data_IF_831131528830
#
_entry.id   IF_831131528830
#
_cell.length_a   1.000
_cell.length_b   1.000
_cell.length_c   1.000
_cell.angle_alpha   90.00
_cell.angle_beta   90.00
_cell.angle_gamma   90.00
#
_symmetry.space_group_name_H-M   'P 1'
#
loop_
_entity.id
_entity.type
_entity.pdbx_description
1 polymer ?
#
# COMPACT_ATOMS: atom_id res chain seq x y z
N UNK A 1 13.33 12.32 6.55
CA UNK A 1 12.35 13.28 6.45
C UNK A 1 11.98 13.99 5.56
N UNK A 2 11.32 14.76 4.95
CA UNK A 2 10.99 15.71 3.68
C UNK A 2 11.49 17.31 4.01
N UNK A 3 12.31 17.90 3.61
CA UNK A 3 12.83 19.42 3.31
C UNK A 3 11.48 20.20 3.74
N UNK A 4 10.53 19.75 2.51
CA UNK A 4 9.05 20.67 2.44
C UNK A 4 8.15 19.96 2.40
N UNK A 5 7.34 19.95 3.23
CA UNK A 5 5.58 19.69 3.09
C UNK A 5 4.80 20.08 1.68
N UNK A 6 4.79 19.08 0.91
CA UNK A 6 3.42 20.20 -0.31
C UNK A 6 2.41 19.85 -0.05
N UNK A 7 1.84 18.73 1.00
CA UNK A 7 0.46 18.06 0.73
C UNK A 7 0.05 17.71 2.55
N UNK A 8 -0.59 17.99 3.08
CA UNK A 8 -1.16 17.04 4.54
C UNK A 8 -2.42 16.23 4.34
N UNK A 9 -2.75 15.24 4.23
CA UNK A 9 -4.31 14.24 4.26
C UNK A 9 -3.88 14.33 5.99
N UNK A 10 -5.41 14.57 5.98
CA UNK A 10 -6.08 14.43 7.47
C UNK A 10 -7.32 13.32 7.27
N UNK A 11 -7.54 12.77 8.58
CA UNK A 11 -8.24 12.04 8.38
C UNK A 11 -9.07 11.84 9.89
N UNK A 12 -10.44 11.61 10.36
CA UNK A 12 -10.61 11.25 12.14
C UNK A 12 -11.34 9.94 11.60
N UNK A 13 -10.98 9.24 12.64
CA UNK A 13 -11.34 8.00 13.53
C UNK A 13 -12.48 8.46 14.54
N UNK A 14 -13.86 7.88 14.54
CA UNK A 14 -14.55 7.80 15.70
C UNK A 14 -15.47 6.43 16.06
N UNK A 15 -15.88 6.63 17.24
CA UNK A 15 -16.50 5.11 17.77
C UNK A 15 -15.30 3.93 18.03
N UNK A 16 -15.43 3.17 17.83
CA UNK A 16 -14.13 2.27 18.76
C UNK A 16 -13.40 1.99 17.41
N UNK A 17 -12.70 3.00 16.88
CA UNK A 17 -11.12 2.32 16.26
C UNK A 17 -11.59 1.47 15.46
N UNK A 18 -11.27 0.34 15.21
CA UNK A 18 -11.58 -1.01 14.52
C UNK A 18 -12.45 -1.54 14.35
N UNK A 19 -13.40 -0.93 14.88
CA UNK A 19 -15.08 -1.50 14.90
C UNK A 19 -15.63 -0.04 14.71
N UNK A 20 -15.13 1.51 14.41
CA UNK A 20 -15.55 2.31 14.09
C UNK A 20 -15.85 3.17 12.66
N UNK A 21 -15.14 4.09 12.48
CA UNK A 21 -15.55 4.52 11.61
C UNK A 21 -14.74 5.90 10.75
N UNK A 22 -13.96 5.94 9.55
CA UNK A 22 -13.32 6.89 9.26
C UNK A 22 -13.73 7.78 8.56
N UNK A 23 -13.45 9.33 8.29
CA UNK A 23 -13.55 10.15 7.20
C UNK A 23 -12.65 11.25 7.24
N UNK A 24 -11.93 11.21 5.55
CA UNK A 24 -10.52 12.20 5.23
C UNK A 24 -11.80 13.53 5.36
N UNK A 25 -10.70 14.92 5.49
CA UNK A 25 -11.60 16.15 5.90
C UNK A 25 -12.29 16.86 4.59
N UNK A 26 -11.95 15.64 3.20
CA UNK A 26 -12.69 16.29 1.99
C UNK A 26 -13.09 15.33 1.78
N UNK A 27 -13.63 14.32 2.89
CA UNK A 27 -14.73 13.19 2.84
C UNK A 27 -14.67 11.89 1.60
N UNK A 28 -13.54 12.10 0.62
CA UNK A 28 -13.74 11.16 -0.28
C UNK A 28 -13.09 10.07 0.56
N UNK A 29 -12.79 9.29 1.51
CA UNK A 29 -12.85 8.65 2.58
C UNK A 29 -13.47 8.59 3.27
N UNK A 30 -14.61 7.81 3.38
CA UNK A 30 -15.72 7.93 4.46
C UNK A 30 -16.77 6.52 4.41
N UNK A 31 -15.96 5.87 5.78
CA UNK A 31 -15.71 4.20 5.90
C UNK A 31 -16.25 3.83 7.06
N UNK A 32 -16.96 2.57 7.42
CA UNK A 32 -17.34 1.83 8.50
C UNK A 32 -16.70 1.54 8.17
N UNK A 33 -15.78 0.98 9.69
CA UNK A 33 -14.85 -0.05 9.57
C UNK A 33 -15.34 -1.52 10.79
N UNK A 34 -14.77 -2.43 10.08
CA UNK A 34 -14.92 -3.53 11.10
C UNK A 34 -13.77 -4.62 11.41
N UNK A 35 -14.28 -5.27 12.69
CA UNK A 35 -12.63 -5.97 12.62
C UNK A 35 -13.52 -7.45 11.70
N UNK A 36 -11.97 -7.75 10.42
CA UNK A 36 -12.02 -9.28 10.06
C UNK A 36 -12.45 -10.28 10.54
N UNK A 37 -13.23 -11.56 9.69
CA UNK A 37 -13.66 -12.38 10.20
C UNK A 37 -12.33 -13.33 10.68
N UNK A 38 -11.55 -12.92 10.36
CA UNK A 38 -9.98 -14.18 10.79
C UNK A 38 -10.05 -13.55 11.75
N UNK A 39 -9.89 -12.40 12.37
CA UNK A 39 -9.50 -11.67 13.88
C UNK A 39 -10.58 -11.55 14.80
N UNK A 40 -11.78 -12.53 14.25
CA UNK A 40 -12.91 -12.60 15.32
C UNK A 40 -13.74 -11.62 15.17
N UNK A 41 -13.87 -11.01 14.00
CA UNK A 41 -15.02 -9.35 14.03
C UNK A 41 -15.76 -10.10 13.32
N UNK A 42 -16.69 -9.56 12.66
CA UNK A 42 -17.88 -9.22 12.02
C UNK A 42 -17.84 -9.27 10.44
N UNK A 43 -16.19 -8.43 9.91
CA UNK A 43 -16.09 -8.42 8.85
C UNK A 43 -17.13 -7.69 7.66
N UNK A 44 -18.18 -6.69 8.64
CA UNK A 44 -18.99 -6.30 7.73
C UNK A 44 -18.71 -4.52 7.06
N UNK A 45 -17.17 -4.18 7.14
CA UNK A 45 -17.04 -2.68 6.86
C UNK A 45 -15.52 -3.03 6.23
N UNK A 46 -14.90 -1.96 6.35
CA UNK A 46 -13.15 -2.05 6.18
C UNK A 46 -12.61 -2.09 7.31
N UNK A 47 -11.28 -1.81 6.89
CA UNK A 47 -10.39 -2.52 8.44
C UNK A 47 -8.99 -1.11 7.77
N UNK A 48 -7.85 -0.87 8.59
CA UNK A 48 -6.95 -0.55 8.40
C UNK A 48 -5.60 -1.12 7.71
N UNK A 49 -6.04 -2.45 7.42
CA UNK A 49 -5.16 -3.41 6.47
C UNK A 49 -5.71 -3.00 5.00
N UNK A 50 -6.70 -2.91 4.99
CA UNK A 50 -7.08 -2.80 3.72
C UNK A 50 -6.92 -1.31 3.05
N UNK A 51 -6.93 -0.13 3.74
CA UNK A 51 -6.41 1.12 3.85
C UNK A 51 -5.24 1.38 3.11
N UNK A 52 -4.54 0.57 3.69
CA UNK A 52 -2.87 0.28 3.67
C UNK A 52 -2.10 0.02 2.41
N UNK A 53 -3.08 -1.12 2.04
CA UNK A 53 -2.96 -2.19 0.86
C UNK A 53 -3.40 -1.20 -0.21
N UNK A 54 -4.40 -0.57 -0.24
CA UNK A 54 -4.85 0.29 -1.25
C UNK A 54 -3.88 1.25 -1.48
N UNK A 55 -3.70 2.55 -0.54
CA UNK A 55 -2.52 3.30 -0.10
C UNK A 55 -1.14 2.82 -1.02
N UNK A 56 -0.78 1.66 -0.43
CA UNK A 56 0.38 1.17 -0.71
C UNK A 56 0.42 0.73 -2.27
N UNK A 57 -0.27 0.40 -2.77
CA UNK A 57 -0.88 -0.09 -3.91
C UNK A 57 -0.52 0.93 -5.27
N UNK A 58 -1.36 1.79 -4.84
CA UNK A 58 -1.40 3.35 -5.61
C UNK A 58 -0.05 3.83 -5.52
N UNK A 59 0.67 4.14 -4.49
CA UNK A 59 2.09 4.54 -4.54
C UNK A 59 3.14 4.25 -5.05
N UNK A 60 2.55 2.77 -4.80
CA UNK A 60 4.30 1.83 -5.49
C UNK A 60 3.98 1.84 -7.28
N UNK A 61 2.53 1.72 -7.69
CA UNK A 61 2.53 1.74 -8.75
C UNK A 61 2.64 3.14 -9.39
N UNK A 62 2.76 4.30 -8.87
CA UNK A 62 2.95 5.59 -9.07
C UNK A 62 4.50 5.61 -9.48
N UNK A 63 4.84 5.24 -8.51
CA UNK A 63 6.33 4.51 -8.15
C UNK A 63 7.10 4.12 -9.59
N UNK A 64 6.44 3.16 -10.24
CA UNK A 64 6.98 2.46 -10.76
C UNK A 64 6.61 3.08 -12.57
N UNK A 65 5.68 4.05 -12.80
CA UNK A 65 5.79 4.66 -13.71
C UNK A 65 6.11 5.54 -13.75
N UNK A 66 6.89 5.92 -12.72
CA UNK A 66 7.87 6.91 -12.70
C UNK A 66 8.94 6.86 -13.48
N UNK A 67 9.70 5.71 -12.59
CA UNK A 67 11.16 5.16 -12.73
C UNK A 67 10.89 4.23 -14.41
N UNK A 68 9.77 3.91 -14.50
CA UNK A 68 9.38 3.20 -16.40
C UNK A 68 9.35 4.27 -17.38
N UNK A 69 9.07 5.69 -17.12
CA UNK A 69 9.05 6.97 -17.60
C UNK A 69 10.38 7.22 -18.16
N UNK A 70 11.49 7.56 -16.86
CA UNK A 70 12.75 7.72 -16.95
C UNK A 70 13.66 7.08 -18.11
N UNK A 71 13.29 5.50 -18.50
CA UNK A 71 13.48 4.87 -19.69
C UNK A 71 13.12 5.00 -20.29
N UNK A 72 12.04 5.88 -20.93
CA UNK A 72 10.45 6.20 -21.69
C UNK A 72 9.81 4.95 -22.09
N UNK A 73 9.46 3.95 -21.14
CA UNK A 73 8.93 2.89 -20.99
C UNK A 73 7.69 2.85 -20.46
N UNK A 74 6.43 2.50 -21.71
CA UNK A 74 4.91 2.87 -21.35
C UNK A 74 4.92 1.56 -20.56
N UNK A 75 3.92 1.54 -19.34
CA UNK A 75 3.36 0.42 -18.76
C UNK A 75 1.84 -0.03 -19.18
N UNK A 76 1.46 0.50 -20.00
CA UNK A 76 -0.13 0.20 -20.72
C UNK A 76 -1.08 -0.26 -18.99
N UNK A 77 -1.38 -1.49 -18.99
CA UNK A 77 -2.67 -1.87 -18.40
C UNK A 77 -1.78 -2.96 -17.26
N UNK A 78 -0.55 -2.28 -16.70
CA UNK A 78 -0.30 -2.60 -15.31
C UNK A 78 -0.72 -2.41 -14.33
N UNK A 79 -0.22 -3.34 -13.19
CA UNK A 79 -1.30 -3.65 -12.09
C UNK A 79 -0.16 -3.77 -11.37
N UNK A 80 -0.76 -3.19 -10.11
CA UNK A 80 0.02 -3.34 -8.67
C UNK A 80 -0.79 -3.79 -7.32
N UNK A 81 -0.92 -5.28 -7.23
CA UNK A 81 -1.57 -5.32 -5.79
C UNK A 81 -0.96 -5.71 -4.95
N UNK A 82 -1.34 -4.92 -3.89
CA UNK A 82 -0.25 -4.85 -2.59
C UNK A 82 -1.47 -6.06 -1.42
N UNK A 83 -0.61 -6.70 -0.80
CA UNK A 83 -1.28 -8.05 -0.03
C UNK A 83 -0.32 -7.30 1.59
N UNK A 84 -1.10 -7.18 2.27
CA UNK A 84 -0.55 -6.66 3.93
C UNK A 84 -1.77 -7.97 4.71
N UNK A 85 -0.49 -8.42 5.33
CA UNK A 85 -1.13 -9.65 6.30
C UNK A 85 -0.60 -8.57 7.95
N UNK A 86 -1.38 -9.13 8.50
CA UNK A 86 -1.73 -8.95 10.46
C UNK A 86 -1.40 -9.67 10.97
N UNK A 87 -0.49 -9.91 11.96
CA UNK A 87 -0.22 -11.22 12.66
C UNK A 87 0.29 -10.69 14.20
N UNK A 88 0.09 -10.90 14.96
CA UNK A 88 1.17 -11.14 16.74
C UNK A 88 2.39 -11.41 16.34
N UNK A 89 3.05 -10.13 16.60
CA UNK A 89 4.69 -9.93 17.05
C UNK A 89 5.25 -9.59 18.38
N UNK A 90 5.41 -10.13 19.11
CA UNK A 90 5.82 -10.25 20.51
C UNK A 90 4.36 -10.16 21.12
N UNK A 91 4.36 -8.93 22.17
CA UNK A 91 3.11 -8.15 22.93
C UNK A 91 2.14 -7.41 22.01
N UNK A 92 2.72 -7.46 20.47
CA UNK A 92 1.94 -6.40 19.84
C UNK A 92 2.01 -7.50 18.71
N UNK A 93 0.67 -6.74 17.62
CA UNK A 93 0.87 -6.75 15.98
C UNK A 93 1.98 -6.59 14.98
N UNK A 94 2.08 -7.13 14.15
CA UNK A 94 2.95 -6.82 13.11
C UNK A 94 2.34 -6.65 11.43
N UNK A 95 3.02 -6.06 10.28
CA UNK A 95 2.83 -6.36 9.56
C UNK A 95 3.87 -6.77 8.34
N UNK A 96 2.85 -7.57 7.30
CA UNK A 96 4.18 -7.62 6.08
C UNK A 96 3.47 -7.22 5.20
N UNK A 97 4.02 -7.70 3.81
CA UNK A 97 3.47 -6.80 2.80
C UNK A 97 3.93 -7.52 1.52
N UNK A 98 3.55 -7.93 0.43
CA UNK A 98 3.92 -8.73 -0.83
C UNK A 98 3.41 -7.80 -1.59
N UNK A 99 3.99 -7.25 -2.65
CA UNK A 99 3.59 -6.45 -3.63
C UNK A 99 3.48 -7.27 -5.14
N UNK A 100 1.97 -7.37 -5.27
CA UNK A 100 2.07 -8.41 -6.99
C UNK A 100 2.42 -7.37 -8.30
N UNK A 101 3.48 -7.03 -9.01
CA UNK A 101 3.64 -6.55 -10.26
C UNK A 101 3.70 -7.08 -11.06
N UNK A 102 2.25 -6.57 -12.15
CA UNK A 102 1.86 -7.76 -13.33
C UNK A 102 2.15 -6.31 -14.62
N UNK A 103 2.93 -6.48 -15.49
CA UNK A 103 2.81 -5.42 -16.47
C UNK A 103 3.08 -6.67 -17.87
N UNK A 104 1.53 -6.53 -18.48
CA UNK A 104 1.16 -7.39 -20.08
C UNK A 104 2.52 -6.83 -21.00
N UNK A 105 3.17 -7.94 -21.54
CA UNK A 105 4.00 -7.25 -22.81
C UNK A 105 5.43 -6.95 -22.48
N UNK A 106 5.69 -6.64 -21.26
CA UNK A 106 7.19 -6.37 -20.53
C UNK A 106 7.70 -7.80 -20.25
N UNK A 107 9.12 -7.90 -20.50
CA UNK A 107 9.71 -9.19 -20.14
C UNK A 107 9.74 -8.91 -18.46
N UNK A 108 9.75 -10.13 -18.08
CA UNK A 108 9.83 -9.85 -16.22
C UNK A 108 11.28 -9.40 -15.69
N UNK A 109 12.21 -9.61 -16.09
CA UNK A 109 13.12 -9.17 -16.15
C UNK A 109 13.69 -7.50 -15.99
N UNK A 110 12.71 -7.18 -16.95
CA UNK A 110 12.60 -5.85 -17.10
C UNK A 110 12.24 -5.05 -16.09
N UNK A 111 10.55 -5.68 -15.99
CA UNK A 111 9.74 -5.27 -15.07
C UNK A 111 10.23 -4.99 -13.26
N UNK A 112 11.01 -6.93 -13.04
CA UNK A 112 12.04 -6.74 -12.05
C UNK A 112 12.72 -5.53 -11.64
N UNK A 113 13.32 -4.90 -13.00
CA UNK A 113 14.66 -3.34 -12.55
C UNK A 113 13.66 -2.66 -12.30
N UNK A 114 12.72 -2.15 -12.78
CA UNK A 114 11.74 -1.25 -12.98
C UNK A 114 10.80 -1.26 -11.12
N UNK A 115 10.58 -2.19 -10.43
CA UNK A 115 9.78 -2.74 -9.29
C UNK A 115 10.85 -2.53 -8.42
N UNK A 116 12.47 -2.83 -8.48
CA UNK A 116 13.28 -2.74 -7.75
C UNK A 116 13.46 -0.91 -7.38
N UNK A 117 13.98 -0.49 -8.57
CA UNK A 117 14.12 0.59 -8.34
C UNK A 117 12.55 1.41 -7.46
N UNK A 118 11.45 1.71 -8.12
CA UNK A 118 10.26 1.68 -7.31
C UNK A 118 9.88 1.67 -6.22
N UNK A 119 11.08 0.64 -5.36
CA UNK A 119 10.80 0.03 -4.14
C UNK A 119 11.85 1.37 -3.04
N UNK A 120 12.82 1.98 -4.24
CA UNK A 120 13.71 2.74 -3.72
C UNK A 120 13.07 4.57 -3.63
N UNK A 121 12.22 4.45 -4.51
CA UNK A 121 11.27 5.94 -4.68
C UNK A 121 9.97 6.03 -3.75
N UNK A 122 9.66 4.94 -3.76
CA UNK A 122 8.12 5.00 -3.28
C UNK A 122 8.10 5.78 -1.62
N UNK A 123 7.21 6.31 -1.70
CA UNK A 123 7.27 7.10 -0.10
C UNK A 123 6.82 5.89 1.14
N UNK A 124 6.08 5.00 0.42
CA UNK A 124 5.57 3.94 1.64
C UNK A 124 6.64 2.99 1.41
N UNK A 125 7.45 2.45 0.28
CA UNK A 125 8.43 1.53 0.96
C UNK A 125 9.63 2.29 1.75
N UNK A 126 9.79 3.83 1.08
CA UNK A 126 10.75 4.06 2.43
C UNK A 126 10.28 3.83 3.35
N UNK A 127 9.33 4.28 3.96
CA UNK A 127 8.42 4.44 5.22
C UNK A 127 8.40 2.74 6.06
N UNK A 128 8.15 1.34 5.47
CA UNK A 128 8.02 0.37 5.11
C UNK A 128 9.73 -0.20 5.46
N UNK A 129 10.46 0.02 4.64
CA UNK A 129 12.03 -0.48 4.35
C UNK A 129 13.06 -0.66 5.87
N UNK A 130 13.28 -1.62 5.87
CA UNK A 130 14.16 -1.77 7.17
C UNK A 130 13.37 -2.16 8.68
N UNK A 131 11.73 -1.77 8.67
CA UNK A 131 10.90 -1.81 9.32
C UNK A 131 10.42 -3.33 9.20
N UNK A 132 9.59 -3.61 8.40
CA UNK A 132 8.75 -4.61 8.00
C UNK A 132 9.34 -5.75 6.76
N UNK A 133 8.56 -6.54 6.63
CA UNK A 133 9.19 -7.27 5.25
C UNK A 133 8.06 -6.94 4.24
N UNK A 134 8.73 -6.70 3.32
CA UNK A 134 8.41 -6.43 1.95
C UNK A 134 8.41 -7.17 0.69
N UNK A 135 7.85 -8.16 0.27
CA UNK A 135 7.97 -8.82 -0.74
C UNK A 135 7.78 -8.94 -2.33
N UNK A 136 8.95 -8.24 -3.11
CA UNK A 136 8.41 -7.90 -4.61
C UNK A 136 8.09 -9.13 -5.85
N UNK A 137 7.04 -9.28 -6.15
CA UNK A 137 6.54 -10.50 -6.62
C UNK A 137 6.43 -10.20 -7.83
N UNK A 138 7.12 -10.76 -9.08
CA UNK A 138 6.67 -9.79 -10.29
C UNK A 138 6.22 -11.15 -11.28
N UNK A 139 4.97 -11.07 -11.67
CA UNK A 139 4.07 -11.97 -12.81
C UNK A 139 4.68 -11.70 -14.30
#
# INVERSE_FOLDING_TARGET
>A
MPDTVLYTAEAVSTGDGRNGHVTTSDQRIDLDLAVPVEMGGTGTGSNPEELFAAGYAACFHSALRVVAGRQHTALGDSTVTAQVGIGPDGDAYGLVVTLVIHVPGLEREKVREFADEAHQVCPYSRATRGNISVELRVL
#
